data_IF_179813215390
#
_entry.id   IF_179813215390
#
_cell.length_a   1.000
_cell.length_b   1.000
_cell.length_c   1.000
_cell.angle_alpha   90.00
_cell.angle_beta   90.00
_cell.angle_gamma   90.00
#
_symmetry.space_group_name_H-M   'P 1'
#
loop_
_entity.id
_entity.type
_entity.pdbx_description
1 polymer ?
#
# COMPACT_ATOMS: atom_id res chain seq x y z
N UNK A 1 8.02 75.76 31.15
CA UNK A 1 6.69 76.02 31.51
C UNK A 1 5.88 75.16 31.56
N UNK A 2 5.77 74.38 32.62
CA UNK A 2 5.66 74.53 34.18
C UNK A 2 3.83 73.56 33.87
N UNK A 3 4.25 72.38 34.66
CA UNK A 3 4.02 71.80 35.73
C UNK A 3 2.83 71.30 36.04
N UNK A 4 2.34 70.55 36.66
CA UNK A 4 2.67 69.67 37.55
C UNK A 4 1.59 68.62 38.17
N UNK A 5 1.83 67.47 38.61
CA UNK A 5 1.65 66.92 40.10
C UNK A 5 0.56 66.50 40.62
N UNK A 6 0.24 65.31 40.82
CA UNK A 6 0.27 64.79 41.89
C UNK A 6 -1.13 64.54 42.45
N UNK A 7 -1.54 63.28 42.89
CA UNK A 7 -1.05 62.98 44.33
C UNK A 7 -2.22 61.67 44.54
N UNK A 8 -1.61 60.65 44.81
CA UNK A 8 -1.86 59.71 46.61
C UNK A 8 -3.34 59.60 46.87
N UNK A 9 -3.78 58.36 47.13
CA UNK A 9 -3.15 57.60 48.10
C UNK A 9 -4.66 56.30 48.18
N UNK A 10 -4.67 55.60 49.32
CA UNK A 10 -4.28 55.07 49.95
C UNK A 10 -5.56 53.42 50.40
N UNK A 11 -4.85 52.21 50.40
CA UNK A 11 -4.83 51.66 51.42
C UNK A 11 -6.35 51.01 52.22
N UNK A 12 -6.80 49.52 52.34
CA UNK A 12 -7.07 49.19 53.48
C UNK A 12 -7.60 48.16 52.74
N UNK A 13 -7.75 46.51 53.15
CA UNK A 13 -7.42 45.76 53.79
C UNK A 13 -8.67 45.32 54.45
N UNK A 14 -9.35 43.62 54.27
CA UNK A 14 -9.47 42.61 55.61
C UNK A 14 -10.33 41.53 54.55
N UNK A 15 -10.02 40.98 55.05
CA UNK A 15 -10.22 39.56 55.57
C UNK A 15 -11.13 38.40 54.44
N UNK A 16 -10.71 37.46 54.41
CA UNK A 16 -10.60 35.96 54.71
C UNK A 16 -12.02 35.18 54.89
N UNK A 17 -12.40 34.66 54.35
CA UNK A 17 -13.29 33.51 54.92
C UNK A 17 -13.05 32.25 53.94
N UNK A 18 -12.61 31.05 54.76
CA UNK A 18 -12.17 29.79 54.56
C UNK A 18 -13.91 29.32 53.77
N UNK A 19 -14.26 28.48 52.68
CA UNK A 19 -14.77 27.07 53.28
C UNK A 19 -15.38 26.72 51.85
N UNK A 20 -14.83 25.16 51.59
CA UNK A 20 -14.98 23.81 52.04
C UNK A 20 -15.50 23.51 50.23
N UNK A 21 -14.42 22.57 49.87
CA UNK A 21 -14.20 21.27 49.27
C UNK A 21 -15.40 20.44 49.26
N UNK A 22 -16.38 20.29 47.61
CA UNK A 22 -17.36 19.24 48.16
C UNK A 22 -17.20 18.40 46.36
N UNK A 23 -17.05 17.19 46.65
CA UNK A 23 -16.69 16.19 45.81
C UNK A 23 -17.85 16.30 45.20
N UNK A 24 -18.29 15.32 43.82
CA UNK A 24 -19.35 14.90 43.45
C UNK A 24 -19.22 13.64 43.88
N UNK A 25 -20.37 13.10 43.88
CA UNK A 25 -20.80 11.36 44.62
C UNK A 25 -20.39 10.87 43.32
N UNK A 26 -20.74 9.29 43.67
CA UNK A 26 -20.45 8.13 43.26
C UNK A 26 -21.62 7.60 43.01
N UNK A 27 -22.01 6.69 41.67
CA UNK A 27 -23.41 6.03 41.83
C UNK A 27 -23.48 4.70 42.71
N UNK A 28 -24.22 4.19 43.59
CA UNK A 28 -24.76 3.50 44.38
C UNK A 28 -25.16 2.03 43.28
N UNK A 29 -24.47 1.19 44.10
CA UNK A 29 -24.91 -0.47 43.67
C UNK A 29 -25.84 -0.77 44.47
N UNK A 30 -27.11 -1.03 43.88
CA UNK A 30 -27.80 -2.26 44.49
C UNK A 30 -28.21 -3.59 43.59
N UNK A 31 -27.70 -4.54 43.97
CA UNK A 31 -28.19 -5.81 44.14
C UNK A 31 -29.51 -6.07 44.48
N UNK A 32 -30.59 -6.97 43.97
CA UNK A 32 -31.69 -7.73 44.56
C UNK A 32 -32.02 -8.93 43.32
N UNK A 33 -31.43 -10.19 43.62
CA UNK A 33 -32.83 -11.31 43.34
C UNK A 33 -32.97 -11.71 44.62
N UNK A 34 -34.35 -12.07 44.66
CA UNK A 34 -34.11 -13.65 44.16
C UNK A 34 -35.95 -14.06 44.43
N UNK A 35 -35.74 -15.15 43.40
CA UNK A 35 -36.90 -16.73 43.61
C UNK A 35 -38.45 -16.24 43.05
N UNK A 36 -39.01 -16.98 42.24
CA UNK A 36 -38.77 -18.65 42.11
C UNK A 36 -40.43 -19.00 41.21
N UNK A 37 -40.00 -20.29 40.48
CA UNK A 37 -41.07 -21.25 40.65
C UNK A 37 -42.16 -20.58 39.91
N UNK A 38 -43.17 -21.15 39.12
CA UNK A 38 -43.49 -22.74 38.96
C UNK A 38 -43.66 -23.52 37.55
N UNK A 39 -43.64 -24.47 37.17
CA UNK A 39 -43.89 -25.78 36.42
C UNK A 39 -45.70 -25.16 35.68
N UNK A 40 -45.40 -25.99 34.36
CA UNK A 40 -46.79 -26.79 34.14
C UNK A 40 -46.17 -27.65 32.23
N UNK A 41 -46.13 -28.71 32.87
CA UNK A 41 -46.36 -29.68 31.78
C UNK A 41 -47.23 -29.34 30.54
N UNK A 42 -47.45 -29.75 29.42
CA UNK A 42 -48.35 -30.37 28.46
C UNK A 42 -47.66 -31.19 27.84
N UNK A 43 -47.49 -32.45 27.17
CA UNK A 43 -47.40 -33.81 26.58
C UNK A 43 -48.25 -33.64 25.41
N UNK A 44 -47.72 -34.49 24.30
CA UNK A 44 -48.32 -34.86 23.06
C UNK A 44 -48.47 -34.13 22.05
N UNK A 45 -48.24 -34.96 20.89
CA UNK A 45 -47.94 -36.53 20.46
C UNK A 45 -47.08 -36.79 18.94
N UNK A 46 -46.68 -38.06 19.03
CA UNK A 46 -46.04 -38.51 17.62
C UNK A 46 -46.96 -38.47 16.49
N UNK A 47 -46.03 -38.35 15.02
CA UNK A 47 -46.93 -38.54 14.22
C UNK A 47 -45.40 -38.81 13.19
N UNK A 48 -45.24 -40.21 12.74
CA UNK A 48 -44.23 -41.13 12.17
C UNK A 48 -44.76 -41.21 10.93
N UNK A 49 -44.88 -40.29 9.97
CA UNK A 49 -44.66 -41.36 8.80
C UNK A 49 -43.71 -41.01 7.86
N UNK A 50 -43.54 -42.35 7.35
CA UNK A 50 -42.43 -42.75 6.76
C UNK A 50 -42.53 -42.92 5.07
N UNK A 51 -41.67 -42.54 4.10
CA UNK A 51 -41.94 -43.32 2.51
C UNK A 51 -40.66 -43.43 2.34
N UNK A 52 -40.17 -45.33 2.37
CA UNK A 52 -39.57 -45.47 1.32
C UNK A 52 -39.42 -45.14 -0.03
N UNK A 53 -38.49 -44.48 -0.77
CA UNK A 53 -38.35 -44.40 -1.80
C UNK A 53 -36.89 -45.09 -2.39
N UNK A 54 -36.82 -46.63 -2.47
CA UNK A 54 -35.98 -47.77 -3.00
C UNK A 54 -35.30 -46.11 -4.01
N UNK A 55 -33.83 -46.97 -4.08
CA UNK A 55 -32.50 -47.27 -4.90
C UNK A 55 -33.03 -47.63 -6.52
N UNK A 56 -32.15 -46.63 -7.22
CA UNK A 56 -31.73 -47.10 -8.54
C UNK A 56 -30.00 -46.52 -8.81
N UNK A 57 -29.10 -47.98 -7.93
CA UNK A 57 -27.78 -47.52 -8.41
C UNK A 57 -27.57 -47.47 -9.95
N UNK A 58 -27.03 -46.70 -10.34
CA UNK A 58 -26.19 -46.78 -11.80
C UNK A 58 -24.95 -45.82 -11.72
N UNK A 59 -23.88 -47.10 -11.31
CA UNK A 59 -22.55 -46.91 -11.58
C UNK A 59 -22.24 -46.40 -12.91
N UNK A 60 -21.39 -45.38 -13.04
CA UNK A 60 -20.96 -44.87 -14.15
C UNK A 60 -19.83 -44.70 -13.89
N UNK A 61 -18.70 -45.43 -14.37
CA UNK A 61 -16.94 -45.35 -14.14
C UNK A 61 -16.73 -43.80 -14.64
N UNK A 62 -15.59 -43.81 -14.45
CA UNK A 62 -15.41 -42.29 -15.21
C UNK A 62 -14.57 -42.83 -16.05
N UNK A 63 -14.61 -42.02 -16.82
CA UNK A 63 -13.49 -42.29 -18.42
C UNK A 63 -12.37 -41.93 -18.27
N UNK A 64 -11.10 -42.68 -18.28
CA UNK A 64 -10.24 -42.59 -18.53
C UNK A 64 -9.56 -42.17 -19.96
N UNK A 65 -9.58 -41.02 -20.14
CA UNK A 65 -8.98 -40.74 -21.39
C UNK A 65 -7.41 -40.06 -21.28
N UNK A 66 -6.27 -41.64 -21.66
CA UNK A 66 -5.30 -40.86 -21.68
C UNK A 66 -4.82 -40.61 -22.66
N UNK A 67 -4.00 -39.23 -23.22
CA UNK A 67 -3.50 -39.26 -24.31
C UNK A 67 -1.96 -39.62 -24.49
N UNK A 68 -1.68 -40.50 -25.03
CA UNK A 68 -0.35 -41.26 -25.50
C UNK A 68 -0.61 -39.81 -26.73
N UNK A 69 0.27 -39.08 -26.71
CA UNK A 69 1.11 -38.83 -28.42
C UNK A 69 1.52 -37.53 -27.64
N UNK A 70 3.11 -37.49 -27.67
CA UNK A 70 3.92 -36.89 -27.59
C UNK A 70 5.25 -36.85 -27.40
N UNK A 71 5.75 -38.12 -28.10
CA UNK A 71 7.72 -38.64 -28.20
C UNK A 71 7.90 -38.56 -29.47
N UNK A 72 8.18 -36.94 -29.55
CA UNK A 72 9.09 -36.67 -30.23
C UNK A 72 9.32 -35.07 -30.14
N UNK A 73 10.20 -34.54 -29.29
CA UNK A 73 10.80 -33.66 -29.63
C UNK A 73 11.97 -33.43 -28.32
N UNK A 74 12.34 -34.54 -27.12
CA UNK A 74 13.42 -34.04 -26.31
C UNK A 74 14.96 -34.34 -26.94
N UNK A 75 15.16 -34.36 -28.41
CA UNK A 75 16.41 -34.37 -28.62
C UNK A 75 17.51 -33.30 -29.18
N UNK A 76 17.11 -32.42 -29.21
CA UNK A 76 17.63 -30.83 -28.75
C UNK A 76 17.26 -30.19 -28.21
N UNK A 77 17.48 -30.66 -26.48
CA UNK A 77 18.13 -29.71 -25.35
C UNK A 77 18.75 -30.04 -25.03
N UNK A 78 19.90 -31.35 -25.13
CA UNK A 78 20.67 -32.10 -25.15
C UNK A 78 22.50 -31.32 -25.66
N UNK A 79 22.11 -31.21 -26.56
CA UNK A 79 23.13 -29.99 -27.47
C UNK A 79 23.79 -28.82 -27.14
N UNK A 80 22.85 -28.15 -26.43
CA UNK A 80 22.50 -26.94 -26.22
C UNK A 80 23.53 -26.79 -24.70
N UNK A 81 22.97 -27.59 -23.87
CA UNK A 81 23.96 -27.91 -22.24
C UNK A 81 25.53 -28.08 -22.56
N UNK A 82 26.04 -29.00 -23.90
CA UNK A 82 27.26 -29.32 -23.38
C UNK A 82 27.88 -28.30 -24.05
N UNK A 83 27.40 -27.36 -24.45
CA UNK A 83 28.12 -25.82 -25.43
C UNK A 83 28.50 -25.17 -24.54
N UNK A 84 27.70 -25.16 -23.23
CA UNK A 84 27.68 -24.10 -22.22
C UNK A 84 28.97 -24.17 -21.48
N UNK A 85 29.09 -25.56 -21.11
CA UNK A 85 30.53 -25.66 -19.82
C UNK A 85 31.36 -25.62 -20.61
N UNK A 86 31.86 -25.63 -21.88
CA UNK A 86 33.06 -24.81 -22.70
C UNK A 86 33.61 -23.87 -22.60
N UNK A 87 32.40 -22.56 -22.61
CA UNK A 87 32.99 -21.39 -22.91
C UNK A 87 33.42 -21.49 -20.98
N UNK A 88 33.10 -21.89 -20.06
CA UNK A 88 33.35 -21.40 -18.94
C UNK A 88 34.88 -22.29 -18.67
N UNK A 89 35.95 -22.69 -18.94
CA UNK A 89 37.13 -23.09 -18.86
C UNK A 89 38.27 -22.29 -19.36
N UNK A 90 37.47 -21.09 -20.40
CA UNK A 90 38.79 -20.51 -21.00
C UNK A 90 38.71 -19.20 -20.13
N UNK A 91 38.40 -18.97 -19.03
CA UNK A 91 38.42 -17.72 -18.25
C UNK A 91 39.00 -17.45 -16.90
N UNK A 92 39.36 -18.43 -16.83
CA UNK A 92 40.58 -18.48 -15.73
C UNK A 92 42.08 -18.68 -16.13
N UNK A 93 42.74 -17.74 -16.72
CA UNK A 93 43.78 -17.45 -16.67
C UNK A 93 44.02 -15.60 -17.33
N UNK A 94 44.08 -14.59 -16.21
CA UNK A 94 45.30 -13.53 -16.46
C UNK A 94 44.47 -12.64 -15.19
N UNK A 95 45.71 -12.79 -14.58
CA UNK A 95 46.12 -12.50 -12.80
C UNK A 95 47.06 -11.05 -13.37
N UNK A 96 46.56 -9.73 -12.65
CA UNK A 96 47.33 -9.07 -11.86
C UNK A 96 47.67 -7.86 -13.38
N UNK A 97 47.05 -6.56 -12.92
CA UNK A 97 48.08 -5.36 -12.46
C UNK A 97 46.87 -4.22 -11.80
N UNK A 98 47.34 -3.67 -11.01
CA UNK A 98 46.40 -2.75 -10.67
C UNK A 98 47.00 -1.49 -10.80
N UNK A 99 45.75 -0.78 -11.14
CA UNK A 99 45.75 1.12 -11.20
C UNK A 99 44.06 1.41 -11.16
N UNK A 100 43.81 2.14 -9.94
CA UNK A 100 43.00 3.06 -9.56
C UNK A 100 42.54 3.37 -10.23
N UNK A 101 41.00 2.91 -11.12
CA UNK A 101 40.58 3.71 -11.92
C UNK A 101 38.69 4.27 -10.73
N UNK A 102 38.83 5.36 -11.08
CA UNK A 102 37.45 5.75 -10.11
C UNK A 102 36.59 5.53 -10.59
N UNK A 103 35.09 4.87 -10.06
CA UNK A 103 34.31 4.59 -9.77
C UNK A 103 33.15 5.34 -10.53
N UNK A 104 33.48 5.09 -12.02
CA UNK A 104 32.09 5.34 -12.85
C UNK A 104 31.44 3.35 -13.04
N UNK A 105 30.29 4.59 -12.68
CA UNK A 105 29.11 3.33 -12.54
C UNK A 105 29.26 2.63 -13.40
N UNK A 106 29.01 1.10 -13.98
CA UNK A 106 28.83 0.39 -15.05
C UNK A 106 27.61 0.89 -15.75
N UNK A 107 28.39 1.24 -16.88
CA UNK A 107 26.85 1.75 -17.76
C UNK A 107 25.67 0.21 -17.94
N UNK A 108 25.11 0.24 -17.42
CA UNK A 108 23.83 -0.88 -17.22
C UNK A 108 22.81 -0.87 -18.45
N UNK A 109 23.37 -1.96 -18.90
CA UNK A 109 22.81 -2.10 -20.47
C UNK A 109 21.25 -2.03 -20.00
N UNK A 110 20.41 -2.27 -20.49
CA UNK A 110 18.84 -1.60 -20.87
C UNK A 110 18.58 -3.08 -20.96
N UNK A 111 17.69 -3.47 -20.01
CA UNK A 111 16.67 -4.95 -19.47
C UNK A 111 15.92 -4.95 -20.76
N UNK A 112 16.15 -5.39 -21.53
CA UNK A 112 15.16 -6.25 -22.80
C UNK A 112 13.45 -6.55 -21.80
N UNK A 113 13.49 -6.91 -20.82
CA UNK A 113 12.28 -7.83 -20.11
C UNK A 113 11.28 -6.53 -19.92
N UNK A 114 11.71 -5.36 -20.05
CA UNK A 114 11.04 -4.00 -19.99
C UNK A 114 10.47 -3.15 -21.13
N UNK A 115 9.10 -3.34 -21.27
CA UNK A 115 8.54 -2.43 -22.35
C UNK A 115 8.89 -0.49 -22.23
N UNK A 116 9.04 -0.28 -23.23
CA UNK A 116 9.54 0.95 -23.43
C UNK A 116 8.38 1.97 -22.80
N UNK A 117 8.29 2.41 -22.13
CA UNK A 117 7.02 2.93 -21.41
C UNK A 117 7.34 5.01 -21.53
N UNK A 118 6.03 5.24 -21.82
CA UNK A 118 6.45 6.55 -21.53
C UNK A 118 5.31 7.40 -20.43
N UNK A 119 6.21 8.01 -19.81
CA UNK A 119 5.30 9.31 -19.01
C UNK A 119 5.03 10.59 -19.21
N UNK A 120 4.09 10.74 -19.70
CA UNK A 120 3.23 11.88 -19.31
C UNK A 120 2.86 13.11 -18.48
N UNK A 121 3.97 13.50 -18.31
CA UNK A 121 4.23 14.38 -16.77
C UNK A 121 2.63 15.55 -16.60
N UNK A 122 2.46 16.08 -17.91
CA UNK A 122 1.41 16.90 -17.70
C UNK A 122 0.13 16.23 -17.24
N UNK A 123 -0.36 14.65 -17.33
CA UNK A 123 -1.29 13.66 -17.14
C UNK A 123 -1.03 13.42 -15.56
N UNK A 124 0.21 13.40 -15.29
CA UNK A 124 0.35 12.83 -13.85
C UNK A 124 0.16 14.41 -12.79
N UNK A 125 0.78 15.90 -13.20
CA UNK A 125 0.05 16.72 -12.69
C UNK A 125 -1.14 17.03 -12.61
N UNK A 126 -1.62 16.23 -13.18
CA UNK A 126 -3.36 16.83 -12.91
C UNK A 126 -4.50 15.90 -12.12
N UNK A 127 -3.45 14.23 -11.91
CA UNK A 127 -3.67 13.22 -11.30
C UNK A 127 -2.93 12.31 -10.71
N UNK A 128 -2.89 11.84 -9.28
CA UNK A 128 -2.50 11.12 -8.81
C UNK A 128 -3.45 9.85 -8.86
N UNK A 129 -2.69 8.52 -9.01
CA UNK A 129 -3.12 7.28 -8.96
C UNK A 129 -2.45 5.89 -7.88
N UNK A 130 -3.60 5.46 -7.58
CA UNK A 130 -2.54 4.59 -6.24
C UNK A 130 -3.21 3.09 -7.38
N UNK A 131 -2.36 2.29 -7.30
CA UNK A 131 -2.59 0.72 -7.77
C UNK A 131 -2.24 -0.11 -6.70
N UNK A 132 -2.63 -0.74 -6.26
CA UNK A 132 -3.01 -1.99 -5.30
C UNK A 132 -3.24 -3.40 -5.70
N UNK A 133 -2.48 -4.49 -5.50
CA UNK A 133 -3.03 -5.63 -6.01
C UNK A 133 -3.92 -6.17 -4.19
N UNK A 134 -5.30 -6.46 -5.29
CA UNK A 134 -6.93 -6.51 -4.61
C UNK A 134 -5.69 -7.80 -3.63
N UNK A 135 -5.91 -7.93 -2.65
CA UNK A 135 -6.20 -9.02 -2.23
C UNK A 135 -7.66 -9.41 -1.10
N UNK A 136 -7.86 -10.63 -1.51
CA UNK A 136 -8.50 -11.43 -0.94
C UNK A 136 -8.41 -12.38 0.22
N UNK A 137 -8.91 -12.02 1.54
CA UNK A 137 -8.43 -12.55 2.58
C UNK A 137 -8.79 -14.31 2.22
N UNK A 138 -8.44 -15.50 2.84
CA UNK A 138 -8.71 -17.17 2.92
C UNK A 138 -7.80 -17.38 3.88
N UNK A 139 -8.39 -18.51 4.87
CA UNK A 139 -8.21 -19.39 5.86
C UNK A 139 -8.16 -20.32 5.59
N UNK A 140 -7.44 -21.38 5.87
CA UNK A 140 -7.41 -22.75 5.36
C UNK A 140 -8.26 -23.27 6.47
N UNK A 141 -8.74 -23.99 6.05
CA UNK A 141 -9.84 -25.44 6.51
C UNK A 141 -9.54 -26.14 7.11
N UNK A 142 -8.43 -27.15 6.56
CA UNK A 142 -7.71 -28.14 7.28
C UNK A 142 -5.99 -27.30 7.24
N UNK A 143 -5.33 -28.27 7.75
CA UNK A 143 -3.97 -28.47 7.28
C UNK A 143 -3.53 -28.46 5.95
N UNK A 144 -3.14 -27.63 5.12
CA UNK A 144 -2.98 -27.52 3.54
C UNK A 144 -1.76 -27.73 3.34
N UNK A 145 -1.18 -28.31 1.90
CA UNK A 145 -0.05 -27.86 1.56
C UNK A 145 -0.43 -27.25 0.00
N UNK A 146 0.58 -26.12 0.30
CA UNK A 146 0.53 -25.33 -0.80
C UNK A 146 1.69 -25.60 -2.01
N UNK A 147 1.21 -25.90 -3.26
CA UNK A 147 2.04 -26.40 -4.26
C UNK A 147 2.95 -25.66 -5.03
N UNK A 148 3.63 -26.17 -5.64
CA UNK A 148 4.35 -25.01 -7.11
C UNK A 148 3.48 -24.92 -8.42
N UNK A 149 2.48 -25.91 -8.40
CA UNK A 149 1.72 -26.14 -9.57
C UNK A 149 0.53 -26.54 -9.40
N UNK A 150 -0.45 -26.45 -10.16
CA UNK A 150 -2.10 -26.61 -9.99
C UNK A 150 -2.39 -28.07 -9.97
N UNK A 151 -1.40 -29.05 -9.63
CA UNK A 151 -1.70 -30.53 -9.33
C UNK A 151 -1.34 -30.86 -8.06
N UNK A 152 -2.04 -31.85 -7.50
CA UNK A 152 -1.68 -32.33 -6.06
C UNK A 152 -0.39 -33.06 -6.12
N UNK A 153 0.36 -33.77 -7.63
CA UNK A 153 1.60 -33.86 -7.69
C UNK A 153 2.57 -33.41 -7.60
N UNK A 154 2.52 -32.28 -7.79
CA UNK A 154 3.04 -31.46 -7.78
C UNK A 154 4.45 -30.74 -6.37
N UNK A 155 5.60 -30.78 -6.38
CA UNK A 155 6.42 -30.19 -5.34
C UNK A 155 5.56 -29.45 -4.23
N UNK A 156 5.70 -29.75 -2.85
CA UNK A 156 5.57 -28.68 -1.97
C UNK A 156 5.86 -27.22 -1.50
N UNK A 157 5.53 -26.24 -2.16
CA UNK A 157 5.98 -24.88 -2.02
C UNK A 157 6.04 -24.73 -0.21
N UNK A 158 4.99 -25.03 0.31
CA UNK A 158 4.86 -24.69 1.82
C UNK A 158 3.58 -25.61 2.68
N UNK A 159 3.46 -25.52 4.11
CA UNK A 159 2.66 -26.24 4.48
C UNK A 159 1.52 -24.68 5.24
N UNK A 160 0.22 -24.82 5.37
CA UNK A 160 -0.63 -23.41 6.12
C UNK A 160 -1.07 -24.81 6.96
N UNK A 161 -1.44 -24.22 8.04
CA UNK A 161 -1.71 -24.89 9.28
C UNK A 161 -3.36 -24.38 8.84
N UNK A 162 -4.30 -25.58 9.65
CA UNK A 162 -5.68 -24.82 9.98
C UNK A 162 -6.39 -23.55 10.67
N UNK A 163 -6.85 -23.13 9.92
CA UNK A 163 -7.07 -21.22 10.30
C UNK A 163 -5.98 -20.45 9.87
N UNK A 164 -5.01 -20.75 9.47
CA UNK A 164 -3.72 -20.32 8.95
C UNK A 164 -4.26 -19.23 7.97
N UNK A 165 -3.67 -17.71 7.77
CA UNK A 165 -4.18 -16.89 6.79
C UNK A 165 -3.51 -17.37 5.84
N UNK A 166 -3.90 -16.70 4.75
CA UNK A 166 -3.43 -16.53 3.12
C UNK A 166 -4.17 -16.09 2.33
N UNK A 167 -3.48 -14.88 1.53
CA UNK A 167 -4.31 -13.93 0.22
C UNK A 167 -4.17 -14.63 -0.85
N UNK A 168 -5.32 -14.59 -1.25
CA UNK A 168 -5.87 -15.16 -2.86
C UNK A 168 -5.18 -14.02 -3.49
N UNK A 169 -4.26 -14.59 -4.72
CA UNK A 169 -3.89 -13.21 -5.31
C UNK A 169 -4.59 -13.79 -7.00
N UNK A 170 -4.92 -14.80 -6.94
CA UNK A 170 -5.78 -15.22 -8.13
C UNK A 170 -6.58 -16.14 -7.86
N UNK A 171 -7.90 -16.30 -8.36
CA UNK A 171 -8.60 -17.68 -8.37
C UNK A 171 -9.11 -17.90 -9.34
N UNK A 172 -9.43 -19.72 -9.88
CA UNK A 172 -9.27 -20.46 -10.73
C UNK A 172 -10.62 -21.05 -10.30
N UNK A 173 -10.78 -21.95 -11.52
CA UNK A 173 -12.35 -23.09 -11.33
C UNK A 173 -11.75 -24.00 -9.98
N UNK A 174 -10.98 -24.63 -9.98
CA UNK A 174 -10.49 -25.45 -8.94
C UNK A 174 -9.51 -25.19 -7.70
N UNK A 175 -8.41 -24.06 -8.09
CA UNK A 175 -7.27 -23.90 -7.92
C UNK A 175 -7.13 -22.54 -7.73
N UNK A 176 -6.63 -21.78 -6.80
CA UNK A 176 -6.19 -20.42 -6.23
C UNK A 176 -4.84 -20.69 -6.51
N UNK A 177 -4.25 -19.21 -6.90
CA UNK A 177 -3.27 -18.96 -6.46
C UNK A 177 -2.98 -18.12 -5.30
N UNK A 178 -2.26 -18.46 -4.10
CA UNK A 178 -2.59 -17.91 -2.79
C UNK A 178 -0.47 -17.51 -2.61
N UNK A 179 -0.89 -16.26 -1.08
CA UNK A 179 0.44 -16.17 -0.78
C UNK A 179 0.04 -16.26 0.78
N UNK A 180 1.39 -16.73 1.23
CA UNK A 180 1.14 -17.21 2.88
C UNK A 180 2.53 -16.82 3.47
N UNK A 181 2.47 -15.88 4.32
CA UNK A 181 4.40 -15.15 4.16
C UNK A 181 5.03 -15.12 3.44
N UNK A 182 5.93 -15.83 3.44
CA UNK A 182 6.69 -16.08 2.08
C UNK A 182 6.84 -17.27 1.02
N UNK A 183 5.36 -18.11 1.21
CA UNK A 183 5.19 -19.17 0.66
C UNK A 183 4.29 -18.65 -0.71
N UNK A 184 4.52 -18.62 -1.88
CA UNK A 184 3.43 -18.47 -2.69
C UNK A 184 2.96 -19.89 -3.69
N UNK A 185 2.05 -20.24 -4.16
CA UNK A 185 1.78 -21.19 -4.84
C UNK A 185 0.00 -21.45 -4.88
N UNK A 186 0.14 -23.23 -5.29
CA UNK A 186 -1.41 -23.27 -5.15
C UNK A 186 -2.32 -23.86 -4.37
N UNK A 187 -3.30 -23.63 -4.29
CA UNK A 187 -4.42 -24.49 -3.13
C UNK A 187 -5.44 -24.92 -3.89
N UNK A 188 -6.25 -25.68 -4.09
CA UNK A 188 -7.81 -26.27 -3.80
C UNK A 188 -8.44 -25.17 -3.00
N UNK A 189 -9.08 -24.73 -4.02
CA UNK A 189 -10.64 -23.82 -3.28
C UNK A 189 -11.23 -24.53 -2.05
N UNK A 190 -11.16 -25.55 -2.61
CA UNK A 190 -12.27 -26.25 -1.53
C UNK A 190 -11.95 -26.22 -0.09
N UNK A 191 -10.43 -26.20 0.14
CA UNK A 191 -9.50 -26.23 1.33
C UNK A 191 -9.30 -25.00 1.85
N UNK A 192 -9.45 -23.83 1.50
CA UNK A 192 -9.82 -22.42 1.77
C UNK A 192 -11.44 -22.03 2.08
N UNK A 193 -11.45 -20.93 3.13
CA UNK A 193 -12.61 -20.24 3.35
C UNK A 193 -12.24 -18.85 3.01
N UNK A 194 -13.19 -18.45 2.33
CA UNK A 194 -13.50 -16.83 2.10
C UNK A 194 -14.61 -16.03 2.46
N UNK A 195 -14.31 -14.72 1.39
CA UNK A 195 -14.90 -13.98 2.09
C UNK A 195 -15.49 -13.26 3.33
N UNK A 196 -17.06 -12.64 3.39
CA UNK A 196 -17.26 -11.61 4.35
C UNK A 196 -16.81 -12.23 6.07
N UNK A 197 -17.37 -14.12 6.43
CA UNK A 197 -17.02 -14.41 7.55
C UNK A 197 -15.50 -13.99 8.00
N UNK A 198 -14.69 -14.33 6.64
CA UNK A 198 -12.91 -13.82 7.01
C UNK A 198 -12.31 -12.96 7.10
N UNK A 199 -13.17 -12.32 6.52
CA UNK A 199 -12.71 -10.56 6.62
C UNK A 199 -12.71 -10.43 8.19
N UNK A 200 -14.42 -10.99 8.58
CA UNK A 200 -14.41 -10.69 10.27
C UNK A 200 -13.49 -11.07 11.14
N UNK A 201 -12.62 -12.16 10.73
CA UNK A 201 -12.27 -13.30 11.66
C UNK A 201 -10.76 -12.25 11.85
N UNK A 202 -10.54 -12.06 10.57
CA UNK A 202 -8.95 -11.27 10.35
C UNK A 202 -9.22 -9.85 11.29
N UNK A 203 -10.12 -9.45 11.03
CA UNK A 203 -10.50 -7.88 11.67
C UNK A 203 -10.14 -8.44 13.48
N UNK A 204 -11.07 -9.94 14.17
CA UNK A 204 -10.84 -9.54 15.33
C UNK A 204 -9.92 -9.99 15.87
N UNK A 205 -8.84 -11.22 15.06
CA UNK A 205 -7.45 -11.33 15.01
C UNK A 205 -6.43 -10.81 15.34
N UNK A 206 -6.62 -9.27 14.50
CA UNK A 206 -5.48 -8.83 13.72
C UNK A 206 -4.45 -9.40 12.92
N UNK A 207 -4.59 -8.99 11.43
CA UNK A 207 -4.01 -9.89 10.97
C UNK A 207 -2.45 -9.93 10.92
N UNK A 208 -1.55 -9.37 12.40
CA UNK A 208 -0.33 -9.56 12.20
C UNK A 208 -0.23 -10.55 13.44
N UNK A 209 -1.48 -10.95 14.22
CA UNK A 209 -1.23 -12.17 14.61
C UNK A 209 -1.56 -13.70 14.11
N UNK A 210 -2.09 -13.74 12.71
CA UNK A 210 -2.38 -14.72 12.10
C UNK A 210 -1.60 -15.72 11.85
N UNK A 211 -1.24 -17.04 11.73
CA UNK A 211 -0.74 -18.02 11.37
C UNK A 211 -0.10 -18.13 9.94
N UNK A 212 0.77 -18.19 9.38
CA UNK A 212 1.39 -17.87 8.49
C UNK A 212 2.13 -19.21 7.65
N UNK A 213 1.86 -19.34 6.75
CA UNK A 213 2.67 -20.87 6.08
C UNK A 213 4.39 -20.65 6.68
N UNK A 214 4.43 -22.13 6.35
CA UNK A 214 5.86 -22.16 6.70
C UNK A 214 6.59 -22.90 4.79
N UNK A 215 7.48 -22.64 4.70
CA UNK A 215 8.05 -22.33 3.59
C UNK A 215 8.56 -23.96 3.61
N UNK A 216 8.56 -24.85 2.00
CA UNK A 216 9.22 -26.17 2.13
C UNK A 216 10.45 -26.19 1.08
N UNK A 217 10.00 -24.86 0.30
CA UNK A 217 10.99 -24.30 -0.81
C UNK A 217 11.60 -23.12 -0.63
N UNK A 218 13.05 -23.02 -0.84
CA UNK A 218 13.61 -21.47 -1.14
C UNK A 218 12.52 -20.94 -1.94
N UNK A 219 12.08 -19.36 -2.06
CA UNK A 219 11.17 -18.72 -2.95
C UNK A 219 12.08 -18.61 -3.82
N UNK A 220 13.56 -18.20 -4.02
CA UNK A 220 13.97 -18.25 -5.08
C UNK A 220 13.88 -19.56 -6.47
N UNK A 221 13.98 -20.87 -5.49
CA UNK A 221 13.61 -21.93 -6.41
C UNK A 221 12.20 -22.24 -6.93
N UNK A 222 11.26 -21.61 -6.32
CA UNK A 222 9.79 -21.84 -6.31
C UNK A 222 9.43 -21.20 -7.96
N UNK A 223 9.00 -22.39 -8.43
CA UNK A 223 8.88 -22.14 -10.16
C UNK A 223 7.34 -21.13 -9.74
N UNK A 224 6.43 -21.44 -8.30
CA UNK A 224 5.14 -20.35 -8.59
C UNK A 224 5.08 -19.67 -8.33
N UNK A 225 6.44 -18.57 -8.27
CA UNK A 225 7.11 -17.21 -8.63
C UNK A 225 6.76 -16.83 -9.59
N UNK A 226 6.42 -17.62 -10.99
CA UNK A 226 6.39 -17.20 -12.34
C UNK A 226 5.47 -16.39 -12.67
N UNK A 227 5.13 -15.97 -13.80
CA UNK A 227 4.05 -15.00 -14.01
C UNK A 227 2.48 -15.33 -13.96
N UNK A 228 1.98 -14.77 -13.00
CA UNK A 228 0.18 -14.65 -12.44
C UNK A 228 -0.38 -13.94 -13.06
N UNK A 229 -1.73 -14.26 -12.49
CA UNK A 229 -2.94 -13.11 -13.00
C UNK A 229 -2.68 -12.69 -11.93
N UNK A 230 -2.63 -10.68 -11.25
CA UNK A 230 -2.96 -10.26 -9.97
C UNK A 230 -4.24 -9.46 -10.62
N UNK A 231 -5.16 -8.94 -9.72
CA UNK A 231 -5.98 -7.95 -9.67
C UNK A 231 -5.36 -6.83 -9.32
N UNK A 232 -5.49 -5.51 -10.25
CA UNK A 232 -4.89 -4.53 -9.63
C UNK A 232 -6.15 -3.38 -9.58
N UNK A 233 -6.10 -2.90 -8.01
CA UNK A 233 -7.11 -1.94 -7.45
C UNK A 233 -6.35 -0.66 -8.10
N UNK A 234 -6.91 0.36 -9.11
CA UNK A 234 -6.36 1.02 -9.40
C UNK A 234 -7.35 2.52 -8.89
N UNK A 235 -6.77 3.47 -7.82
CA UNK A 235 -7.38 4.73 -7.14
C UNK A 235 -7.18 5.82 -8.13
N UNK A 236 -7.72 6.50 -8.49
CA UNK A 236 -7.74 7.72 -9.36
C UNK A 236 -8.39 8.85 -8.45
N UNK A 237 -7.21 9.79 -7.93
CA UNK A 237 -7.52 11.06 -7.45
C UNK A 237 -7.08 12.39 -8.26
N UNK A 238 -8.13 13.06 -8.87
CA UNK A 238 -8.08 14.24 -9.34
C UNK A 238 -7.49 15.35 -8.59
N UNK A 239 -6.41 16.30 -9.01
CA UNK A 239 -5.61 17.37 -8.22
C UNK A 239 -6.34 18.69 -8.97
N UNK A 240 -6.89 19.76 -8.49
CA UNK A 240 -7.67 20.92 -8.80
C UNK A 240 -6.90 21.84 -8.15
N UNK A 241 -6.23 22.78 -9.19
CA UNK A 241 -4.99 23.76 -8.77
C UNK A 241 -6.29 24.40 -7.76
N UNK A 242 -5.39 25.09 -7.02
CA UNK A 242 -6.29 26.19 -5.86
C UNK A 242 -4.65 27.08 -5.42
N UNK A 243 -5.29 28.23 -5.19
CA UNK A 243 -4.45 29.78 -4.61
C UNK A 243 -4.71 29.70 -3.71
N UNK A 244 -3.91 30.06 -2.03
CA UNK A 244 -4.07 30.70 -0.94
C UNK A 244 -4.56 32.31 -1.37
N UNK A 245 -5.87 32.97 -1.35
CA UNK A 245 -6.22 34.17 -0.71
C UNK A 245 -5.45 35.34 -0.18
N UNK A 246 -5.30 34.44 1.15
CA UNK A 246 -5.26 35.06 1.99
C UNK A 246 -3.66 35.08 2.90
N UNK A 247 -2.94 35.86 3.54
CA UNK A 247 -1.91 35.48 4.21
C UNK A 247 -2.43 34.43 5.54
N UNK A 248 -1.36 33.29 5.75
CA UNK A 248 -1.37 32.45 6.65
C UNK A 248 -2.60 31.83 6.52
N UNK A 249 -3.22 31.06 5.29
CA UNK A 249 -4.18 30.39 5.20
C UNK A 249 -4.40 28.88 6.22
N UNK A 250 -5.02 29.25 7.09
CA UNK A 250 -4.80 27.56 7.29
C UNK A 250 -5.98 26.63 7.28
N UNK A 251 -4.76 25.71 7.47
CA UNK A 251 -5.05 24.08 7.15
C UNK A 251 -5.62 23.29 8.65
N UNK A 252 -6.84 22.82 8.46
CA UNK A 252 -7.81 22.45 9.71
C UNK A 252 -7.91 21.16 9.45
N UNK A 253 -7.06 20.19 10.71
CA UNK A 253 -7.60 18.72 10.94
C UNK A 253 -9.41 18.06 10.48
N UNK A 254 -10.06 19.22 10.19
CA UNK A 254 -11.82 18.83 10.46
C UNK A 254 -12.32 20.32 10.12
N UNK A 255 -13.25 19.67 9.38
CA UNK A 255 -14.23 21.12 8.17
C UNK A 255 -14.70 22.14 10.08
N UNK A 256 -14.27 22.50 11.01
CA UNK A 256 -14.75 23.39 12.10
C UNK A 256 -13.26 24.86 11.97
N UNK A 257 -13.77 26.14 12.16
CA UNK A 257 -12.63 27.22 12.44
C UNK A 257 -11.81 26.86 13.76
N UNK A 258 -12.78 25.73 14.88
CA UNK A 258 -12.01 25.46 16.04
C UNK A 258 -11.20 24.25 16.26
N UNK A 259 -11.38 23.51 14.71
CA UNK A 259 -10.68 22.38 14.96
C UNK A 259 -8.81 22.82 14.57
N UNK A 260 -7.63 21.72 15.05
CA UNK A 260 -6.57 22.02 15.05
C UNK A 260 -6.15 22.54 13.86
N UNK A 261 -5.06 23.51 13.70
CA UNK A 261 -4.13 23.68 12.49
C UNK A 261 -3.24 22.54 12.29
N UNK A 262 -3.28 22.00 11.17
CA UNK A 262 -2.67 21.17 10.50
C UNK A 262 -1.05 22.02 10.05
N UNK A 263 -1.28 22.85 9.21
CA UNK A 263 -0.29 23.51 8.61
C UNK A 263 -0.72 24.77 7.97
N UNK A 264 -0.19 25.71 7.37
CA UNK A 264 -0.63 27.27 7.10
C UNK A 264 0.29 27.55 5.69
N UNK A 265 -0.91 28.16 4.61
CA UNK A 265 -0.47 27.89 3.54
C UNK A 265 -0.22 29.60 3.10
N UNK A 266 1.34 29.82 2.38
CA UNK A 266 1.23 31.52 2.75
C UNK A 266 0.21 31.78 1.49
N UNK A 267 -0.28 33.45 1.70
CA UNK A 267 -0.67 33.68 0.64
C UNK A 267 -0.25 33.71 -0.99
N UNK A 268 -0.94 33.39 -1.89
CA UNK A 268 -0.02 33.02 -3.38
C UNK A 268 0.49 31.32 -3.44
N UNK A 269 0.25 30.79 -2.21
CA UNK A 269 0.53 29.36 -2.16
C UNK A 269 0.04 28.49 -2.89
N UNK A 270 0.48 27.53 -3.23
CA UNK A 270 -0.27 26.44 -4.17
C UNK A 270 -0.74 25.37 -3.55
N UNK A 271 -2.05 25.21 -3.35
CA UNK A 271 -2.48 23.62 -2.98
C UNK A 271 -3.69 22.96 -3.81
N UNK A 272 -3.72 21.46 -3.58
CA UNK A 272 -4.81 20.94 -4.51
C UNK A 272 -5.75 20.98 -3.86
N UNK A 273 -7.15 20.74 -4.71
CA UNK A 273 -8.53 20.29 -4.00
C UNK A 273 -8.28 19.14 -4.16
N UNK A 274 -8.53 17.76 -3.53
CA UNK A 274 -8.77 16.43 -3.57
C UNK A 274 -10.19 15.87 -3.80
N UNK A 275 -11.13 16.84 -2.48
CA UNK A 275 -12.26 16.78 -2.61
C UNK A 275 -13.52 17.82 -1.97
N UNK A 276 -14.49 17.57 -1.71
CA UNK A 276 -15.39 18.31 -1.49
C UNK A 276 -15.17 19.63 -2.11
N UNK A 277 -14.98 19.44 -4.11
CA UNK A 277 -15.28 21.24 -4.32
C UNK A 277 -15.87 21.50 -4.48
N UNK A 278 -16.45 23.09 -4.48
CA UNK A 278 -18.05 23.56 -4.21
C UNK A 278 -18.56 23.70 -3.15
N UNK A 279 -18.23 22.85 -1.80
CA UNK A 279 -18.75 22.92 -0.72
C UNK A 279 -18.01 24.07 -0.22
N UNK A 280 -18.49 24.48 1.21
CA UNK A 280 -17.74 25.43 2.23
C UNK A 280 -16.68 24.92 2.31
N UNK A 281 -16.44 23.97 3.29
CA UNK A 281 -15.06 23.65 3.12
C UNK A 281 -14.55 22.12 2.25
N UNK A 282 -13.59 22.73 1.93
CA UNK A 282 -12.58 21.70 0.81
C UNK A 282 -11.67 20.61 1.47
N UNK A 283 -11.29 19.43 0.97
CA UNK A 283 -10.06 18.90 1.38
C UNK A 283 -9.15 19.01 0.49
N UNK A 284 -7.56 19.72 0.84
CA UNK A 284 -6.92 20.18 0.17
C UNK A 284 -5.35 19.31 0.27
N UNK A 285 -4.46 19.47 -0.26
CA UNK A 285 -2.90 18.81 -0.25
C UNK A 285 -2.09 20.14 -0.62
N UNK A 286 -1.16 20.45 0.58
CA UNK A 286 -0.50 21.61 -0.13
C UNK A 286 1.64 20.53 0.79
N UNK A 287 2.26 20.81 -0.22
CA UNK A 287 3.24 19.46 0.00
C UNK A 287 2.68 18.60 0.73
N UNK A 288 3.23 18.17 2.36
CA UNK A 288 3.02 17.22 2.98
C UNK A 288 1.73 17.50 3.58
N UNK A 289 1.31 18.45 3.69
CA UNK A 289 -0.47 19.03 4.92
C UNK A 289 -1.21 18.77 3.73
N UNK A 290 -2.33 17.78 4.61
CA UNK A 290 -3.48 17.84 3.99
C UNK A 290 -4.39 17.98 5.00
N UNK A 291 -5.69 18.84 4.45
CA UNK A 291 -6.77 18.82 5.98
C UNK A 291 -7.90 20.14 5.32
N UNK A 292 -8.57 20.03 5.64
CA UNK A 292 -9.66 21.46 5.37
C UNK A 292 -9.45 23.08 5.48
N UNK A 293 -9.50 23.81 4.34
CA UNK A 293 -9.58 24.80 4.15
C UNK A 293 -10.68 25.42 3.88
N UNK A 294 -11.29 26.73 4.21
CA UNK A 294 -12.43 27.20 3.71
C UNK A 294 -12.75 27.57 2.22
N UNK A 295 -13.28 27.29 1.33
CA UNK A 295 -13.43 27.37 0.07
C UNK A 295 -13.64 28.71 -0.76
N UNK A 296 -13.72 29.81 0.10
CA UNK A 296 -14.35 31.20 0.04
C UNK A 296 -12.57 31.80 -0.40
N UNK A 297 -11.73 30.82 0.84
CA UNK A 297 -10.43 31.60 0.86
C UNK A 297 -9.20 31.54 -0.09
N UNK A 298 -9.50 30.35 -1.59
CA UNK A 298 -8.99 29.73 -2.18
C UNK A 298 -9.47 30.57 -3.72
N UNK A 299 -8.36 30.51 -4.87
CA UNK A 299 -9.22 31.06 -5.45
C UNK A 299 -8.61 29.50 -6.47
N UNK A 300 -9.53 29.30 -7.38
CA UNK A 300 -9.67 28.14 -7.98
C UNK A 300 -10.25 28.46 -9.87
N UNK A 301 -10.15 26.93 -10.26
CA UNK A 301 -10.65 27.24 -12.04
C UNK A 301 -9.63 27.98 -12.90
N UNK A 302 -9.92 28.47 -13.68
CA UNK A 302 -8.94 28.79 -14.96
C UNK A 302 -7.92 30.11 -14.30
N UNK A 303 -8.24 31.26 -13.17
CA UNK A 303 -7.95 31.66 -12.58
C UNK A 303 -6.37 30.84 -11.71
N UNK A 304 -6.69 30.01 -10.62
CA UNK A 304 -5.73 29.14 -9.94
C UNK A 304 -4.72 28.80 -11.55
N UNK A 305 -5.40 28.20 -12.41
CA UNK A 305 -4.05 27.65 -13.33
C UNK A 305 -3.32 28.50 -14.19
N UNK A 306 -3.90 29.99 -14.12
CA UNK A 306 -3.50 31.17 -15.28
C UNK A 306 -2.18 31.10 -14.31
N UNK A 307 -2.60 31.28 -13.00
CA UNK A 307 -1.49 31.55 -11.93
C UNK A 307 -0.14 30.48 -12.08
N UNK A 308 -0.89 29.42 -11.72
CA UNK A 308 -0.33 28.23 -11.42
C UNK A 308 0.89 28.16 -12.70
N UNK A 309 0.13 28.59 -14.14
CA UNK A 309 1.39 28.65 -15.16
C UNK A 309 2.32 29.45 -15.84
N UNK A 310 1.81 30.61 -15.11
CA UNK A 310 2.91 31.93 -15.24
C UNK A 310 3.60 31.89 -14.08
N UNK A 311 3.98 30.78 -12.81
CA UNK A 311 5.03 31.06 -11.92
C UNK A 311 5.28 30.02 -11.68
N UNK A 312 4.92 29.14 -12.71
CA UNK A 312 5.67 27.76 -12.54
C UNK A 312 5.72 26.97 -11.46
N UNK A 313 4.66 25.97 -11.60
CA UNK A 313 4.81 25.20 -10.29
C UNK A 313 5.78 25.28 -9.26
N UNK A 314 6.83 24.40 -9.73
CA UNK A 314 8.08 24.77 -8.89
C UNK A 314 8.63 25.79 -8.09
N UNK A 315 8.42 26.81 -8.55
CA UNK A 315 8.71 28.04 -7.94
C UNK A 315 7.40 28.34 -6.84
N UNK A 316 6.05 27.92 -6.96
CA UNK A 316 5.34 28.23 -5.84
C UNK A 316 5.38 27.89 -4.37
N UNK A 317 5.08 28.51 -3.65
CA UNK A 317 4.94 28.01 -2.27
C UNK A 317 3.86 27.61 -1.91
N UNK A 318 4.28 26.18 -0.98
CA UNK A 318 4.09 25.22 0.06
C UNK A 318 3.26 25.78 1.21
N UNK A 319 2.49 24.72 1.94
CA UNK A 319 2.23 25.05 2.92
C UNK A 319 3.51 24.82 4.19
N UNK A 320 3.52 25.12 4.83
CA UNK A 320 4.33 24.68 6.15
C UNK A 320 3.60 23.47 7.42
N UNK A 321 3.95 22.80 7.55
CA UNK A 321 3.41 21.94 8.60
C UNK A 321 3.53 22.31 10.11
N UNK A 322 2.43 22.33 10.90
CA UNK A 322 1.85 23.21 12.45
C UNK A 322 2.08 22.07 13.06
N UNK A 323 2.25 20.59 12.63
CA UNK A 323 2.18 19.50 13.53
C UNK A 323 2.81 18.62 12.61
N UNK A 324 3.39 17.35 13.35
CA UNK A 324 3.94 15.85 12.70
C UNK A 324 2.84 15.45 11.53
N UNK A 325 3.11 15.09 10.66
CA UNK A 325 2.21 14.25 9.69
C UNK A 325 1.44 13.11 10.57
N UNK A 326 2.21 12.23 10.90
CA UNK A 326 1.61 10.66 12.45
C UNK A 326 0.35 11.31 12.83
N UNK A 327 0.77 12.61 13.60
CA UNK A 327 -0.59 13.48 14.17
C UNK A 327 -1.54 13.94 13.87
N UNK A 328 -1.49 14.37 11.91
CA UNK A 328 -2.87 14.86 11.59
C UNK A 328 -3.97 14.01 11.15
N UNK A 329 -5.12 13.65 11.51
CA UNK A 329 -5.73 12.89 11.49
C UNK A 329 -6.73 13.10 10.45
N UNK A 330 -6.72 14.73 9.75
CA UNK A 330 -6.27 14.45 8.45
C UNK A 330 -6.18 14.12 7.44
N UNK A 331 -5.12 12.86 7.49
CA UNK A 331 -4.44 12.35 6.59
C UNK A 331 -5.45 11.15 6.16
N UNK A 332 -6.59 10.79 7.57
CA UNK A 332 -7.29 9.04 7.52
C UNK A 332 -8.43 10.26 6.52
N UNK A 333 -8.92 10.90 6.60
CA UNK A 333 -9.81 11.43 5.33
C UNK A 333 -10.33 10.38 4.44
N UNK A 334 -11.63 9.90 4.63
CA UNK A 334 -12.22 8.78 3.18
C UNK A 334 -12.33 9.95 2.39
N UNK A 335 -12.45 10.44 1.38
CA UNK A 335 -13.14 10.99 -0.05
C UNK A 335 -13.51 10.25 -1.04
N UNK A 336 -14.58 10.45 -1.94
CA UNK A 336 -14.90 9.31 -3.23
C UNK A 336 -14.00 9.53 -4.03
N UNK A 337 -13.21 8.35 -4.51
CA UNK A 337 -12.28 8.88 -5.64
C UNK A 337 -13.00 7.57 -7.20
N UNK A 338 -12.23 7.66 -7.79
CA UNK A 338 -12.41 7.14 -8.74
C UNK A 338 -11.82 5.42 -8.72
N UNK A 339 -12.44 4.19 -8.75
CA UNK A 339 -11.93 3.36 -8.47
C UNK A 339 -12.09 1.92 -9.76
N UNK A 340 -11.35 1.56 -10.18
CA UNK A 340 -11.27 0.79 -10.90
C UNK A 340 -10.76 -0.62 -10.99
N UNK A 341 -10.86 -1.61 -10.92
CA UNK A 341 -10.49 -2.66 -10.63
C UNK A 341 -10.35 -3.39 -12.14
N UNK A 342 -9.08 -4.26 -12.81
CA UNK A 342 -8.68 -4.82 -13.36
C UNK A 342 -7.89 -5.64 -13.27
N UNK A 343 -7.61 -7.08 -14.28
CA UNK A 343 -6.86 -8.29 -14.21
C UNK A 343 -5.75 -8.16 -14.98
N UNK A 344 -4.70 -8.23 -14.75
CA UNK A 344 -3.06 -8.01 -15.34
C UNK A 344 -2.22 -9.52 -15.14
N UNK A 345 -2.15 -9.71 -16.10
CA UNK A 345 -0.57 -10.99 -16.30
C UNK A 345 0.60 -9.92 -15.63
N UNK A 346 1.18 -10.22 -14.41
CA UNK A 346 2.17 -10.06 -13.86
C UNK A 346 3.52 -10.82 -14.30
N UNK A 347 5.07 -10.60 -14.27
CA UNK A 347 5.93 -11.46 -13.93
C UNK A 347 6.87 -11.60 -12.77
N UNK A 348 7.18 -12.42 -12.23
CA UNK A 348 7.89 -12.43 -11.55
C UNK A 348 9.79 -12.29 -11.80
N UNK A 349 10.23 -10.68 -11.35
CA UNK A 349 11.52 -10.58 -11.60
C UNK A 349 12.78 -11.16 -10.81
N UNK A 350 12.28 -11.16 -9.53
CA UNK A 350 13.05 -11.81 -8.61
C UNK A 350 13.11 -10.89 -7.00
N UNK A 351 13.86 -11.47 -5.90
CA UNK A 351 13.64 -10.42 -4.86
C UNK A 351 14.89 -9.52 -5.15
N UNK A 352 14.61 -8.12 -4.83
CA UNK A 352 16.15 -6.76 -5.02
C UNK A 352 15.79 -6.04 -4.00
N UNK A 353 16.53 -5.67 -3.29
CA UNK A 353 16.57 -4.77 -2.58
C UNK A 353 15.30 -3.68 -2.27
N UNK A 354 15.76 -3.21 -1.08
CA UNK A 354 14.76 -2.01 -1.04
C UNK A 354 15.17 -1.25 0.17
N UNK A 355 15.23 0.24 -0.45
CA UNK A 355 15.35 1.07 0.73
C UNK A 355 14.51 2.68 0.65
N UNK A 356 15.19 3.51 0.77
CA UNK A 356 13.99 5.16 0.66
C UNK A 356 14.45 5.89 0.86
N UNK A 357 14.12 7.11 0.43
CA UNK A 357 14.81 8.19 -0.10
C UNK A 357 13.27 9.57 -0.16
N UNK A 358 13.88 10.86 0.40
CA UNK A 358 12.74 11.61 0.09
C UNK A 358 13.90 13.03 -0.75
N UNK A 359 13.07 14.33 -0.90
CA UNK A 359 13.68 15.09 -2.35
C UNK A 359 14.51 15.57 -0.99
N UNK A 360 15.02 15.56 0.33
CA UNK A 360 15.86 16.34 0.74
C UNK A 360 17.43 16.45 0.08
N UNK A 361 17.97 17.58 0.74
CA UNK A 361 19.40 17.67 0.88
C UNK A 361 20.08 16.57 1.41
N UNK A 362 19.89 15.62 2.60
CA UNK A 362 20.39 14.85 2.49
C UNK A 362 20.39 13.52 1.99
N UNK A 363 19.19 12.90 1.41
CA UNK A 363 19.21 12.27 0.17
C UNK A 363 19.70 12.13 -0.80
N UNK A 364 19.34 13.33 -1.72
CA UNK A 364 19.13 13.92 -3.02
C UNK A 364 20.44 14.74 -3.56
N UNK A 365 21.36 15.76 -2.02
CA UNK A 365 22.41 16.26 -2.67
C UNK A 365 21.79 17.39 -3.08
N UNK A 366 23.07 17.48 -3.92
CA UNK A 366 22.65 18.61 -5.44
C UNK A 366 21.09 18.56 -6.55
N UNK A 367 20.97 17.35 -5.95
CA UNK A 367 19.35 17.11 -7.18
C UNK A 367 18.04 17.20 -6.15
N UNK A 368 18.55 17.56 -5.10
CA UNK A 368 17.48 17.65 -3.48
C UNK A 368 16.64 19.25 -4.69
N UNK A 369 15.73 18.87 -5.52
CA UNK A 369 14.98 19.64 -6.36
C UNK A 369 13.48 19.80 -6.14
N UNK A 370 13.43 18.90 -6.08
CA UNK A 370 11.72 18.01 -5.97
C UNK A 370 11.25 17.81 -7.14
N UNK A 371 11.83 17.44 -8.09
CA UNK A 371 11.66 16.69 -9.24
C UNK A 371 12.30 15.48 -9.25
N UNK A 372 11.99 14.79 -10.03
CA UNK A 372 12.56 13.11 -10.30
C UNK A 372 12.96 13.10 -11.61
N UNK A 373 13.66 12.19 -12.10
CA UNK A 373 14.93 12.43 -13.21
C UNK A 373 14.05 12.45 -14.13
N UNK A 374 12.88 12.13 -14.29
CA UNK A 374 11.97 12.01 -15.50
C UNK A 374 11.27 13.23 -15.72
N UNK A 375 11.52 14.24 -14.75
CA UNK A 375 10.46 15.30 -14.75
C UNK A 375 9.63 15.38 -14.09
N UNK A 376 9.03 14.75 -13.64
CA UNK A 376 7.46 14.91 -12.58
C UNK A 376 7.69 15.00 -10.98
N UNK A 377 7.29 15.36 -10.70
CA UNK A 377 7.32 15.39 -8.79
C UNK A 377 7.19 14.34 -8.61
N UNK A 378 8.07 13.68 -7.66
CA UNK A 378 7.75 12.17 -6.76
C UNK A 378 6.57 12.43 -5.81
N UNK A 379 5.51 10.67 -5.83
CA UNK A 379 4.46 10.53 -5.17
C UNK A 379 5.23 9.40 -4.00
N UNK A 380 4.82 9.75 -2.99
CA UNK A 380 4.85 8.38 -1.75
C UNK A 380 4.10 8.00 -2.43
N UNK A 381 4.20 5.92 -2.47
CA UNK A 381 3.41 5.09 -2.61
C UNK A 381 3.22 4.75 -4.24
N UNK A 382 3.89 5.63 -5.40
CA UNK A 382 3.57 5.49 -6.97
C UNK A 382 5.52 5.59 -6.97
N UNK A 383 6.31 6.77 -6.68
CA UNK A 383 7.16 7.08 -7.28
C UNK A 383 8.64 5.82 -6.86
N UNK A 384 9.38 5.57 -7.25
CA UNK A 384 10.79 4.79 -6.92
C UNK A 384 11.46 5.03 -8.05
N UNK A 385 13.16 5.24 -7.60
CA UNK A 385 14.18 5.37 -8.21
C UNK A 385 15.21 3.85 -8.53
N UNK A 386 14.91 3.78 -9.81
CA UNK A 386 15.71 1.85 -10.18
C UNK A 386 16.38 2.81 -11.48
N UNK A 387 17.87 2.45 -11.90
CA UNK A 387 18.43 2.03 -13.15
C UNK A 387 18.57 0.82 -14.02
N UNK A 388 18.29 1.18 -14.99
CA UNK A 388 18.79 0.20 -16.39
C UNK A 388 16.73 -0.50 -16.14
N UNK A 389 15.61 0.15 -16.30
CA UNK A 389 14.48 0.00 -16.71
C UNK A 389 14.19 1.44 -17.70
N UNK A 390 13.07 1.69 -18.37
CA UNK A 390 12.66 2.43 -18.48
C UNK A 390 11.63 3.31 -17.34
N UNK A 391 11.45 4.62 -17.98
CA UNK A 391 10.65 5.51 -16.87
C UNK A 391 8.98 5.06 -16.99
N UNK A 392 8.04 4.93 -16.63
CA UNK A 392 6.93 4.55 -16.12
C UNK A 392 6.55 3.05 -16.35
N UNK A 393 7.90 2.44 -15.97
CA UNK A 393 7.66 1.00 -16.09
C UNK A 393 7.05 0.91 -14.55
N UNK A 394 5.94 -0.39 -14.51
CA UNK A 394 5.19 -0.40 -13.61
C UNK A 394 5.98 -1.92 -12.58
N UNK A 395 6.32 -1.85 -11.17
CA UNK A 395 6.45 -2.53 -10.53
C UNK A 395 5.42 -2.41 -9.17
N UNK A 396 5.49 -4.06 -9.02
CA UNK A 396 4.97 -4.58 -8.18
C UNK A 396 5.74 -4.81 -6.93
N UNK A 397 5.86 -4.09 -5.84
CA UNK A 397 6.13 -4.39 -4.93
C UNK A 397 5.57 -4.61 -3.18
N UNK A 398 5.33 -5.35 -2.43
CA UNK A 398 4.68 -5.53 -1.56
C UNK A 398 3.09 -5.42 -1.52
N UNK A 399 2.69 -5.75 -2.83
CA UNK A 399 1.34 -5.57 -3.62
C UNK A 399 0.61 -4.68 -3.77
N UNK A 400 2.04 -3.28 -3.80
CA UNK A 400 1.93 -1.76 -4.23
C UNK A 400 2.47 -1.88 -5.71
N UNK A 401 1.74 -0.97 -6.64
CA UNK A 401 1.81 -1.02 -7.73
C UNK A 401 2.60 0.31 -7.90
N UNK A 402 4.23 0.79 -7.85
CA UNK A 402 5.11 1.54 -8.26
C UNK A 402 5.26 2.04 -9.68
N UNK A 403 5.68 3.24 -9.89
CA UNK A 403 6.01 3.81 -11.12
C UNK A 403 7.62 4.31 -11.05
N UNK A 404 7.75 3.97 -12.21
CA UNK A 404 9.89 4.52 -12.11
C UNK A 404 9.74 5.55 -13.09
N UNK A 405 10.26 6.40 -11.93
CA UNK A 405 9.99 8.04 -12.32
C UNK A 405 11.49 8.36 -12.19
N UNK A 406 11.89 8.49 -10.94
CA UNK A 406 13.46 8.14 -10.58
C UNK A 406 14.89 7.45 -11.00
N UNK A 407 15.93 7.97 -10.66
CA UNK A 407 17.39 7.72 -10.79
C UNK A 407 18.05 7.97 -9.32
N UNK A 408 19.33 6.90 -9.09
CA UNK A 408 20.06 6.89 -8.22
C UNK A 408 20.62 5.56 -8.06
N UNK A 409 19.80 4.52 -8.11
CA UNK A 409 20.32 2.92 -7.47
C UNK A 409 20.39 2.16 -8.66
N UNK A 410 21.01 1.21 -8.78
CA UNK A 410 22.01 0.23 -10.19
C UNK A 410 20.03 -0.81 -9.78
N UNK A 411 20.30 -1.48 -11.03
CA UNK A 411 19.61 -2.80 -11.45
C UNK A 411 19.21 -3.41 -10.28
N UNK A 412 18.28 -4.01 -9.73
CA UNK A 412 18.09 -4.92 -8.98
C UNK A 412 17.75 -4.23 -7.40
N UNK A 413 17.91 -2.77 -7.53
CA UNK A 413 17.89 -2.02 -6.06
C UNK A 413 17.14 -1.04 -6.25
N UNK A 414 15.77 -0.87 -5.60
CA UNK A 414 14.18 -0.14 -5.67
C UNK A 414 14.71 1.10 -4.36
N UNK A 415 14.89 2.30 -4.61
CA UNK A 415 14.80 3.06 -3.46
C UNK A 415 13.26 3.90 -3.80
N UNK A 416 12.63 4.24 -2.90
CA UNK A 416 11.09 4.21 -2.47
C UNK A 416 10.90 5.56 -2.10
N UNK A 417 10.17 6.38 -2.68
CA UNK A 417 9.85 7.95 -2.62
C UNK A 417 9.25 8.00 -1.16
N UNK A 418 9.82 8.76 -0.33
CA UNK A 418 8.79 9.06 1.37
C UNK A 418 8.91 10.36 1.24
N UNK A 419 7.89 11.22 1.78
CA UNK A 419 7.44 12.26 2.01
C UNK A 419 8.46 13.11 2.99
N UNK A 420 9.54 12.51 3.45
CA UNK A 420 10.28 13.31 4.58
C UNK A 420 11.20 12.12 5.01
N UNK A 421 12.27 12.76 5.63
CA UNK A 421 13.79 12.19 5.48
C UNK A 421 13.35 11.53 6.98
N UNK A 422 12.63 11.12 7.82
CA UNK A 422 12.67 10.53 9.22
C UNK A 422 11.54 9.37 8.46
N UNK A 423 10.96 9.73 7.89
CA UNK A 423 10.39 8.20 7.23
C UNK A 423 11.00 7.04 6.35
N UNK A 424 12.19 7.90 5.62
CA UNK A 424 13.03 8.09 5.04
C UNK A 424 13.89 7.14 5.10
N UNK A 425 14.06 7.39 6.99
CA UNK A 425 15.64 6.92 7.28
C UNK A 425 14.87 5.73 8.27
N UNK A 426 13.78 5.45 8.74
CA UNK A 426 12.66 4.77 9.46
C UNK A 426 12.59 3.11 8.28
N UNK A 427 12.76 3.41 7.14
CA UNK A 427 11.90 2.96 6.31
C UNK A 427 13.15 1.27 6.11
N UNK A 428 14.57 1.82 6.41
CA UNK A 428 15.54 1.30 6.34
C UNK A 428 15.65 0.22 5.16
N UNK A 429 16.89 -1.19 5.42
CA UNK A 429 17.20 -1.99 4.50
C UNK A 429 16.40 -2.73 4.44
N UNK A 430 15.49 -3.50 3.16
CA UNK A 430 15.16 -4.90 3.21
C UNK A 430 15.07 -5.32 1.76
N UNK A 431 14.68 -6.51 1.30
CA UNK A 431 14.57 -7.07 0.21
C UNK A 431 12.66 -7.52 0.34
N UNK A 432 12.69 -7.56 -0.69
CA UNK A 432 11.24 -8.15 -1.13
C UNK A 432 11.19 -8.36 -2.74
N UNK A 433 9.99 -9.26 -3.02
CA UNK A 433 9.44 -9.95 -4.20
C UNK A 433 9.15 -8.65 -4.88
N UNK A 434 9.64 -9.02 -6.43
CA UNK A 434 8.91 -7.91 -7.32
C UNK A 434 8.68 -8.06 -7.99
N UNK A 435 7.44 -7.62 -8.95
CA UNK A 435 7.05 -8.11 -10.41
C UNK A 435 6.95 -6.77 -11.31
N UNK A 436 7.43 -7.53 -12.38
CA UNK A 436 6.59 -6.32 -13.66
C UNK A 436 5.21 -6.48 -13.71
N UNK A 437 4.36 -5.36 -13.57
CA UNK A 437 3.50 -5.14 -14.13
C UNK A 437 3.50 -4.19 -15.23
N UNK A 438 2.03 -3.73 -15.82
CA UNK A 438 1.72 -3.64 -17.41
C UNK A 438 1.34 -2.22 -16.83
#
# INVERSE_FOLDING_TARGET
MQDSENTTDSVQDTENTESTESEPPQPETRATEPESETTADTKAEETQESEEIQTETQQSEPDETDPEDTKEKDQDLDEKAAQREKEKEKAKDKKDSSKSEKDAMPEQKFDERFEKLVIDPEELEKSFRFETVAKEYALAKVDLKIYTAKSSRAAVAGTLAKDGLCYILWKGKNWSYVESGNVRGYVKNKNVLTGEVVRVKVALKKEGFMTLAKAKIDPKENPAYASVKKTIQETVVKRVNAVAKENELNVREEKSTDARVVGVIPQGGLCYILADQGQEWCYVESGDVRGFVKSELLLTGKEADAIVKATKRKNMTLATEEIRPEENRALYYTFTSTQKAHSEKVKYLGKFKLTAYCACQICCGEFANGITASGTVPIQGQTVAMYGVPFGTKLIVDDVVYTVEDRGTPYGHIDIYMVDHEAAAAFGTREADVYLGK
#
